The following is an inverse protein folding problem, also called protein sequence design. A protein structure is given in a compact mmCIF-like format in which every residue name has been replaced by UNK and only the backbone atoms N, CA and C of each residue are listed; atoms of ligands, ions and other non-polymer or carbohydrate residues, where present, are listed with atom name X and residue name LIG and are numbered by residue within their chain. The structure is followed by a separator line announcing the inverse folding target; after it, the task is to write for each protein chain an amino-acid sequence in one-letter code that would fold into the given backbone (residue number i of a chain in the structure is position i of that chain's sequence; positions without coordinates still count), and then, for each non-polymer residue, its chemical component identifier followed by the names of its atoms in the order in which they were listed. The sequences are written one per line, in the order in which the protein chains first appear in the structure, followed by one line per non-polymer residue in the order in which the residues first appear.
data_IF_358057456212
#
_entry.id   IF_358057456212
#
_cell.length_a   1.000
_cell.length_b   1.000
_cell.length_c   1.000
_cell.angle_alpha   90.00
_cell.angle_beta   90.00
_cell.angle_gamma   90.00
#
_symmetry.space_group_name_H-M   'P 1'
#
loop_
_entity.id
_entity.type
_entity.pdbx_description
1 polymer ?
#
# COMPACT_ATOMS: atom_id res chain seq x y z
N UNK A 1 7.79 36.61 -22.20
CA UNK A 1 9.48 35.50 -21.88
C UNK A 1 9.55 35.59 -20.11
N UNK A 2 8.74 34.37 -19.56
CA UNK A 2 9.12 33.80 -18.54
C UNK A 2 9.23 32.35 -18.69
N UNK A 3 10.12 31.71 -19.15
CA UNK A 3 9.94 29.98 -18.99
C UNK A 3 10.99 29.77 -17.88
N UNK A 4 10.13 29.30 -17.08
CA UNK A 4 10.81 28.99 -15.60
C UNK A 4 10.21 27.79 -15.60
N UNK A 5 10.82 26.54 -16.50
CA UNK A 5 11.88 25.72 -16.07
C UNK A 5 11.34 24.59 -15.07
N UNK A 6 10.75 23.67 -15.04
CA UNK A 6 10.70 22.21 -14.60
C UNK A 6 11.95 21.92 -13.25
N UNK A 7 10.60 21.83 -12.01
CA UNK A 7 11.67 21.12 -11.03
C UNK A 7 10.49 20.20 -10.38
N UNK A 8 10.39 18.98 -9.80
CA UNK A 8 11.79 18.08 -10.02
C UNK A 8 11.35 16.69 -9.51
N UNK A 9 12.07 16.14 -10.31
CA UNK A 9 11.61 14.64 -10.30
C UNK A 9 12.37 13.58 -9.40
N UNK A 10 12.28 14.16 -8.31
CA UNK A 10 12.44 13.55 -6.92
C UNK A 10 11.11 12.54 -6.94
N UNK A 11 11.25 11.30 -6.36
CA UNK A 11 10.49 10.65 -6.20
C UNK A 11 9.46 10.97 -4.94
N UNK A 12 8.39 11.71 -5.30
CA UNK A 12 7.49 12.16 -4.29
C UNK A 12 6.60 10.83 -3.51
N UNK A 13 6.83 11.12 -2.68
CA UNK A 13 6.57 10.22 -1.33
C UNK A 13 5.09 9.30 -1.66
N UNK A 14 3.96 10.46 -2.73
CA UNK A 14 3.25 9.71 -3.23
C UNK A 14 3.06 8.51 -4.21
N UNK A 15 4.38 8.00 -4.59
CA UNK A 15 5.14 7.34 -5.53
C UNK A 15 5.10 5.72 -4.94
N UNK A 16 5.62 5.82 -3.55
CA UNK A 16 6.27 5.00 -2.74
C UNK A 16 4.93 3.78 -2.41
N UNK A 17 4.26 4.47 -1.94
CA UNK A 17 2.93 3.50 -1.94
C UNK A 17 2.40 2.86 -3.20
N UNK A 18 2.51 3.07 -4.49
CA UNK A 18 1.96 2.96 -5.99
C UNK A 18 2.82 1.96 -6.08
N UNK A 19 4.52 1.94 -5.91
CA UNK A 19 4.87 0.79 -6.17
C UNK A 19 5.33 -0.32 -5.10
N UNK A 20 4.97 -0.18 -4.30
CA UNK A 20 4.54 -1.30 -3.29
C UNK A 20 3.53 -2.07 -3.54
N UNK A 21 1.98 -1.24 -4.10
CA UNK A 21 1.22 -1.62 -4.65
C UNK A 21 1.13 -2.84 -5.67
N UNK A 22 1.54 -2.17 -6.85
CA UNK A 22 2.68 -2.79 -7.82
C UNK A 22 3.63 -3.87 -7.45
N UNK A 23 4.71 -3.80 -6.67
CA UNK A 23 5.35 -5.21 -6.37
C UNK A 23 4.20 -5.91 -5.84
N UNK A 24 3.24 -5.72 -4.83
CA UNK A 24 2.24 -6.57 -4.02
C UNK A 24 1.10 -7.26 -4.72
N UNK A 25 0.71 -6.54 -5.82
CA UNK A 25 -0.03 -7.43 -6.85
C UNK A 25 0.07 -8.29 -7.73
N UNK A 26 1.67 -8.50 -7.87
CA UNK A 26 2.22 -9.30 -8.43
C UNK A 26 3.09 -10.66 -7.70
N UNK A 27 2.38 -10.80 -6.61
CA UNK A 27 3.02 -11.76 -5.53
C UNK A 27 1.71 -12.77 -5.79
N UNK A 28 2.10 -14.51 -6.31
CA UNK A 28 0.82 -15.12 -6.74
C UNK A 28 -0.44 -15.14 -6.20
N UNK A 29 0.14 -15.28 -4.39
CA UNK A 29 -1.19 -15.40 -3.68
C UNK A 29 -1.85 -14.23 -2.93
N UNK A 30 -1.53 -13.46 -3.55
CA UNK A 30 -2.17 -11.61 -3.78
C UNK A 30 -3.18 -11.56 -4.66
N UNK A 31 -4.61 -11.46 -4.31
CA UNK A 31 -6.02 -11.08 -4.82
C UNK A 31 -6.03 -9.58 -5.43
N UNK A 32 -6.20 -8.62 -5.04
CA UNK A 32 -6.17 -7.27 -4.55
C UNK A 32 -4.98 -6.78 -3.33
N UNK A 33 -4.51 -5.57 -3.86
CA UNK A 33 -3.32 -5.00 -2.92
C UNK A 33 -3.69 -3.60 -2.94
N UNK A 34 -3.82 -2.66 -1.75
CA UNK A 34 -3.96 -1.23 -2.31
C UNK A 34 -3.61 -0.63 -0.39
N UNK A 35 -1.87 -0.04 -0.76
CA UNK A 35 -1.06 0.56 -0.01
C UNK A 35 -1.23 2.49 -0.08
N UNK A 36 -1.66 3.06 1.82
CA UNK A 36 -1.95 3.70 1.62
C UNK A 36 -1.09 4.43 2.88
N UNK A 37 -0.79 6.13 3.16
CA UNK A 37 -0.39 6.05 4.27
C UNK A 37 -2.07 6.39 5.37
N UNK A 38 -1.62 5.29 6.73
CA UNK A 38 -2.93 4.99 7.39
C UNK A 38 -2.21 5.70 9.06
N UNK A 39 -3.83 6.11 9.26
CA UNK A 39 -3.30 6.59 10.51
C UNK A 39 -3.04 5.78 11.50
N UNK A 40 -2.92 5.55 12.36
CA UNK A 40 -2.66 4.54 13.38
C UNK A 40 -3.28 4.69 14.82
N UNK A 41 -3.42 4.16 15.66
CA UNK A 41 -3.65 4.77 16.96
C UNK A 41 -3.03 5.33 17.52
N UNK A 42 -1.97 5.22 17.82
CA UNK A 42 -0.74 5.78 18.35
C UNK A 42 -0.49 7.72 18.04
N UNK A 43 -1.14 7.84 17.15
CA UNK A 43 -1.76 9.07 16.52
C UNK A 43 -0.51 9.36 14.92
N UNK A 44 0.56 8.82 14.78
CA UNK A 44 1.51 8.97 13.98
C UNK A 44 0.99 7.85 12.55
N UNK A 45 1.15 8.47 11.47
CA UNK A 45 1.28 7.88 10.05
C UNK A 45 1.74 7.31 9.43
N UNK A 46 1.60 5.76 8.88
CA UNK A 46 2.29 4.91 8.80
C UNK A 46 2.41 4.54 7.30
N UNK A 47 3.34 3.83 6.34
CA UNK A 47 2.59 3.53 5.13
C UNK A 47 2.08 1.94 5.65
N UNK A 48 0.66 1.33 5.21
CA UNK A 48 0.41 0.54 5.57
C UNK A 48 -0.35 -0.29 3.95
N UNK A 49 -0.10 -1.57 4.22
CA UNK A 49 -0.51 -2.25 2.93
C UNK A 49 -1.53 -3.30 3.51
N UNK A 50 -2.73 -2.93 2.77
CA UNK A 50 -4.13 -3.62 2.52
C UNK A 50 -4.31 -4.88 1.45
N UNK A 51 -4.22 -6.12 1.95
CA UNK A 51 -4.26 -7.36 1.15
C UNK A 51 -4.95 -8.11 1.51
N UNK A 52 -5.57 -8.25 0.17
CA UNK A 52 -6.70 -9.38 -0.31
C UNK A 52 -5.92 -10.56 -0.47
N UNK A 53 -5.85 -11.80 -0.28
CA UNK A 53 -5.24 -12.73 -0.43
C UNK A 53 -5.53 -13.65 -0.75
N UNK A 54 -5.44 -14.36 -2.24
CA UNK A 54 -6.56 -15.10 -2.95
C UNK A 54 -6.90 -16.93 -1.89
N UNK A 55 -7.90 -17.05 -2.36
CA UNK A 55 -8.44 -18.03 -1.60
C UNK A 55 -7.57 -19.10 -1.76
N UNK A 56 -7.32 -19.82 -0.62
CA UNK A 56 -6.46 -20.91 -0.65
C UNK A 56 -5.14 -20.82 -0.75
N UNK A 57 -3.89 -19.53 -1.00
CA UNK A 57 -3.11 -19.01 -1.06
C UNK A 57 -2.12 -19.14 0.46
N UNK A 58 -1.10 -19.94 0.83
CA UNK A 58 -0.43 -19.76 1.96
C UNK A 58 0.85 -18.73 1.61
N UNK A 59 -0.10 -17.68 2.35
CA UNK A 59 0.80 -16.61 2.76
C UNK A 59 0.98 -15.63 4.00
N UNK A 60 2.17 -15.43 4.45
CA UNK A 60 2.08 -14.00 5.56
C UNK A 60 2.35 -12.80 5.52
N UNK A 61 1.91 -11.89 6.61
CA UNK A 61 2.22 -10.27 6.46
C UNK A 61 3.73 -10.62 6.55
N UNK A 62 4.32 -11.16 7.14
CA UNK A 62 5.85 -10.88 6.62
C UNK A 62 6.55 -11.58 5.70
N UNK A 63 5.94 -12.25 5.22
CA UNK A 63 6.55 -13.25 3.48
C UNK A 63 6.42 -12.11 2.50
N UNK A 64 5.30 -11.44 2.43
CA UNK A 64 4.24 -9.93 1.95
C UNK A 64 5.82 -9.28 2.16
N UNK A 65 6.19 -8.51 3.47
CA UNK A 65 7.34 -7.61 3.23
C UNK A 65 8.40 -8.19 2.94
N UNK A 66 8.77 -8.78 2.92
CA UNK A 66 10.09 -9.57 2.50
C UNK A 66 9.93 -9.64 0.86
N UNK A 67 8.73 -10.04 0.34
CA UNK A 67 8.35 -10.12 -0.97
C UNK A 67 9.03 -8.72 -1.48
N UNK A 68 8.13 -7.79 -1.26
CA UNK A 68 7.90 -6.19 -1.52
C UNK A 68 10.22 -5.78 -0.85
N UNK A 69 10.79 -5.77 0.24
CA UNK A 69 11.95 -5.77 0.38
C UNK A 69 12.94 -6.28 -0.92
N UNK A 70 12.72 -7.36 -1.26
CA UNK A 70 13.32 -8.02 -1.78
C UNK A 70 13.65 -7.41 -3.57
N UNK A 71 12.23 -7.09 -3.99
CA UNK A 71 11.84 -6.01 -5.11
C UNK A 71 12.17 -4.51 -5.16
N UNK A 72 12.14 -3.94 -4.01
CA UNK A 72 12.00 -2.12 -3.68
C UNK A 72 13.17 -2.09 -3.18
N UNK A 73 13.50 -3.09 -2.47
CA UNK A 73 15.30 -2.54 -1.04
C UNK A 73 14.07 -2.03 0.02
N UNK A 74 14.91 -2.34 1.06
CA UNK A 74 14.05 -1.86 2.61
C UNK A 74 13.55 0.07 2.90
N UNK A 75 13.85 0.52 2.03
CA UNK A 75 13.28 1.93 1.96
C UNK A 75 11.92 2.08 1.37
N UNK A 76 11.33 1.15 0.69
CA UNK A 76 10.51 1.37 0.27
C UNK A 76 9.36 -0.43 0.55
N UNK A 77 9.55 -0.71 1.86
CA UNK A 77 8.99 -1.66 2.48
C UNK A 77 7.96 -1.16 3.51
N UNK A 78 6.68 -1.43 3.04
CA UNK A 78 5.52 -1.35 4.08
C UNK A 78 6.29 -1.53 5.13
N UNK A 79 5.56 -0.78 6.53
CA UNK A 79 5.38 -0.76 7.77
C UNK A 79 4.95 -1.76 8.48
N UNK A 80 3.08 -2.11 8.06
CA UNK A 80 2.52 -3.09 8.31
C UNK A 80 1.91 -3.84 6.60
N UNK A 81 1.67 -4.58 6.79
CA UNK A 81 0.75 -5.61 6.14
C UNK A 81 -0.62 -5.88 7.17
N UNK A 82 -1.97 -5.56 6.25
CA UNK A 82 -3.02 -6.03 6.66
C UNK A 82 -3.55 -7.09 6.24
N UNK A 83 -4.07 -8.17 6.70
CA UNK A 83 -5.20 -9.22 5.61
C UNK A 83 -6.30 -8.34 5.20
N UNK A 84 -7.34 -8.67 4.62
CA UNK A 84 -8.66 -8.36 4.50
C UNK A 84 -9.56 -9.26 3.60
N UNK A 85 -10.75 -9.46 3.58
CA UNK A 85 -11.71 -10.21 3.17
C UNK A 85 -12.05 -9.54 1.45
N UNK A 86 -11.97 -8.39 1.61
CA UNK A 86 -12.40 -7.70 0.67
C UNK A 86 -11.53 -6.10 0.52
N UNK A 87 -11.30 -5.52 -0.24
CA UNK A 87 -10.61 -3.98 -0.21
C UNK A 87 -12.46 -3.13 0.18
N UNK A 88 -12.56 -2.18 1.25
CA UNK A 88 -13.55 -1.18 0.96
C UNK A 88 -13.69 -0.59 -0.46
N UNK A 89 -15.12 -0.40 -0.84
CA UNK A 89 -15.44 0.24 -2.09
C UNK A 89 -16.23 1.18 -1.55
N UNK A 90 -16.17 2.52 -2.06
CA UNK A 90 -16.94 3.48 -2.34
C UNK A 90 -17.91 3.11 -3.14
N UNK A 91 -19.20 3.68 -2.81
CA UNK A 91 -20.60 3.84 -4.05
C UNK A 91 -20.47 3.60 -5.42
N UNK A 92 -19.47 4.23 -6.00
CA UNK A 92 -19.22 4.04 -7.32
C UNK A 92 -18.32 2.16 -7.24
N UNK A 93 -18.17 1.75 -7.11
CA UNK A 93 -17.70 0.52 -7.03
C UNK A 93 -15.43 0.53 -6.48
N UNK A 94 -15.09 1.97 -6.68
CA UNK A 94 -13.67 1.92 -6.28
C UNK A 94 -13.17 1.75 -5.25
N UNK A 95 -12.19 1.02 -4.94
CA UNK A 95 -11.56 1.37 -3.55
C UNK A 95 -11.54 2.68 -3.22
N UNK A 96 -12.18 2.64 -1.84
CA UNK A 96 -12.36 4.14 -0.90
C UNK A 96 -11.21 3.80 0.02
N UNK A 97 -10.36 4.37 -0.51
CA UNK A 97 -8.67 4.61 0.29
C UNK A 97 -8.95 5.56 1.15
N UNK A 98 -10.25 6.56 1.36
CA UNK A 98 -10.28 7.27 2.16
C UNK A 98 -10.41 6.98 3.53
N UNK A 99 -11.05 5.78 3.27
CA UNK A 99 -11.54 4.81 4.78
C UNK A 99 -10.06 3.90 4.88
N UNK A 100 -9.57 3.15 3.98
CA UNK A 100 -8.50 2.56 4.30
C UNK A 100 -7.10 3.85 5.35
N UNK A 101 -7.34 5.06 5.22
CA UNK A 101 -6.04 6.08 5.63
C UNK A 101 -6.66 6.77 6.47
N UNK A 102 -8.03 6.32 7.16
CA UNK A 102 -8.80 6.55 8.45
C UNK A 102 -7.76 5.85 9.45
N UNK A 103 -7.50 5.10 9.38
CA UNK A 103 -7.18 3.88 10.58
C UNK A 103 -8.09 2.69 10.60
N UNK A 104 -9.06 2.82 9.82
CA UNK A 104 -10.70 1.73 10.44
C UNK A 104 -10.20 0.54 11.04
N UNK A 105 -9.34 0.36 9.90
CA UNK A 105 -8.68 -1.62 9.58
C UNK A 105 -7.32 -1.73 10.15
N UNK A 106 -6.52 -0.88 10.88
CA UNK A 106 -4.87 -0.45 10.98
C UNK A 106 -5.27 -0.09 12.98
N UNK A 107 -6.36 -0.31 13.33
CA UNK A 107 -6.90 -0.13 14.94
C UNK A 107 -6.33 -1.91 15.66
#
# INVERSE_FOLDING_TARGET
MDVTRVGEGGQSPETIHQQITLALVRHPAVLEASVVPCRMPEGDQRVVAFVVPRSGADCTPESLREFVRQQLGPQATPDKVIFLDALPRSVSGKVDRKRLESGEFAA
#
